data_IF_303259385458
#
_entry.id   IF_303259385458
#
_cell.length_a   1.000
_cell.length_b   1.000
_cell.length_c   1.000
_cell.angle_alpha   90.00
_cell.angle_beta   90.00
_cell.angle_gamma   90.00
#
_symmetry.space_group_name_H-M   'P 1'
#
loop_
_entity.id
_entity.type
_entity.pdbx_description
1 polymer ?
#
# COMPACT_ATOMS: atom_id res chain seq x y z
N UNK A 1 12.11 -1.78 -16.86
CA UNK A 1 12.10 -3.21 -16.15
C UNK A 1 11.78 -3.25 -14.72
N UNK A 2 11.12 -3.26 -14.49
CA UNK A 2 10.61 -3.07 -12.63
C UNK A 2 10.69 -4.56 -12.07
N UNK A 3 11.87 -4.62 -10.94
CA UNK A 3 11.95 -6.20 -10.47
C UNK A 3 10.19 -6.39 -9.91
N UNK A 4 9.93 -7.35 -9.96
CA UNK A 4 7.99 -7.88 -9.07
C UNK A 4 8.56 -8.73 -7.99
N UNK A 5 7.95 -8.44 -7.06
CA UNK A 5 7.68 -9.00 -5.51
C UNK A 5 6.50 -9.14 -5.12
N UNK A 6 6.05 -10.35 -4.78
CA UNK A 6 4.77 -10.10 -4.24
C UNK A 6 5.34 -9.59 -2.41
N UNK A 7 3.79 -8.37 -2.02
CA UNK A 7 4.05 -7.65 -1.04
C UNK A 7 2.42 -8.65 -0.14
N UNK A 8 2.24 -9.45 0.08
CA UNK A 8 1.36 -10.31 1.25
C UNK A 8 -0.25 -9.89 0.67
N UNK A 9 -0.89 -10.88 -0.22
CA UNK A 9 -2.42 -10.56 -0.59
C UNK A 9 -2.33 -10.15 -1.82
N UNK A 10 -3.48 -11.08 -3.03
CA UNK A 10 -3.56 -11.07 -4.21
C UNK A 10 -3.78 -9.22 -4.72
N UNK A 11 -2.88 -8.95 -5.42
CA UNK A 11 -2.56 -7.47 -6.09
C UNK A 11 -1.76 -6.67 -5.50
N UNK A 12 -1.01 -6.53 -4.24
CA UNK A 12 -0.21 -5.73 -4.35
C UNK A 12 1.22 -6.14 -4.24
N UNK A 13 2.02 -5.24 -4.65
CA UNK A 13 3.43 -4.92 -5.77
C UNK A 13 4.49 -4.30 -5.08
N UNK A 14 5.21 -4.70 -4.70
CA UNK A 14 6.78 -3.57 -4.65
C UNK A 14 7.21 -2.90 -5.65
N UNK A 15 7.38 -1.40 -6.29
CA UNK A 15 7.97 -1.34 -7.48
C UNK A 15 8.81 -0.36 -7.22
N UNK A 16 10.15 -0.45 -8.16
CA UNK A 16 11.12 0.66 -7.86
C UNK A 16 10.66 1.66 -9.25
N UNK A 17 10.67 2.78 -9.07
CA UNK A 17 10.98 3.70 -10.17
C UNK A 17 12.28 3.93 -10.54
N UNK A 18 12.87 3.55 -11.56
CA UNK A 18 13.94 4.26 -12.53
C UNK A 18 13.97 5.63 -13.15
N UNK A 19 14.58 6.64 -12.64
CA UNK A 19 14.11 8.08 -13.18
C UNK A 19 15.57 7.92 -14.23
N UNK A 20 14.66 8.23 -15.31
CA UNK A 20 15.00 8.37 -16.65
C UNK A 20 14.95 9.87 -16.51
N UNK A 21 16.33 10.26 -16.27
CA UNK A 21 16.19 11.70 -16.44
C UNK A 21 17.24 12.58 -15.89
N UNK A 22 18.55 13.24 -16.74
CA UNK A 22 19.08 14.11 -16.86
C UNK A 22 20.70 13.66 -15.48
N UNK A 23 21.68 13.49 -16.13
CA UNK A 23 23.16 13.44 -15.68
C UNK A 23 23.55 14.30 -14.93
N UNK A 24 23.06 15.16 -14.14
CA UNK A 24 23.51 16.09 -12.96
C UNK A 24 22.31 15.93 -11.49
N UNK A 25 21.55 14.74 -11.26
CA UNK A 25 21.18 14.57 -10.03
C UNK A 25 21.87 13.56 -9.22
N UNK A 26 22.76 14.28 -8.63
CA UNK A 26 23.73 12.83 -7.59
C UNK A 26 22.90 12.59 -6.37
N UNK A 27 22.19 11.49 -6.12
CA UNK A 27 22.23 11.43 -4.61
C UNK A 27 20.60 11.28 -4.50
N UNK A 28 20.02 10.93 -5.32
CA UNK A 28 18.42 10.75 -5.03
C UNK A 28 18.22 9.01 -5.31
N UNK A 29 18.38 8.02 -4.17
CA UNK A 29 18.05 7.03 -3.97
C UNK A 29 16.31 6.66 -4.86
N UNK A 30 16.39 5.75 -5.77
CA UNK A 30 15.81 5.07 -6.32
C UNK A 30 14.39 5.08 -5.37
N UNK A 31 13.08 5.70 -5.63
CA UNK A 31 12.19 5.91 -4.48
C UNK A 31 11.05 4.20 -5.19
N UNK A 32 10.90 3.69 -4.15
CA UNK A 32 10.31 2.86 -3.81
C UNK A 32 8.95 2.64 -3.34
N UNK A 33 7.53 2.34 -3.82
CA UNK A 33 6.22 2.28 -4.08
C UNK A 33 5.52 0.91 -3.45
N UNK A 34 4.96 0.85 -3.10
CA UNK A 34 4.07 -0.39 -3.06
C UNK A 34 2.34 0.04 -4.31
N UNK A 35 2.61 -0.71 -5.41
CA UNK A 35 1.07 -1.19 -5.99
C UNK A 35 0.04 -1.96 -5.55
N UNK A 36 -1.33 -1.34 -5.45
CA UNK A 36 -2.65 -2.10 -5.07
C UNK A 36 -3.24 -2.18 -6.55
N UNK A 37 -3.30 -3.59 -6.59
CA UNK A 37 -4.36 -3.81 -8.23
C UNK A 37 -5.72 -4.22 -7.76
N UNK A 38 -6.69 -3.48 -7.84
CA UNK A 38 -8.16 -4.06 -7.45
C UNK A 38 -9.11 -4.01 -8.66
N UNK A 39 -9.93 -4.89 -8.80
CA UNK A 39 -11.02 -5.00 -10.11
C UNK A 39 -11.87 -4.14 -9.77
N UNK A 40 -12.43 -3.47 -10.51
CA UNK A 40 -14.06 -2.86 -10.19
C UNK A 40 -14.70 -4.21 -10.61
N UNK A 41 -15.32 -4.44 -9.79
CA UNK A 41 -16.16 -4.90 -9.64
C UNK A 41 -17.47 -4.47 -10.50
N UNK A 42 -18.53 -5.33 -11.00
CA UNK A 42 -19.07 -5.08 -11.76
C UNK A 42 -20.83 -4.76 -10.75
N UNK A 43 -21.77 -3.43 -11.03
CA UNK A 43 -23.14 -3.38 -10.04
C UNK A 43 -23.88 -4.77 -9.81
N UNK A 44 -23.48 -5.57 -10.78
CA UNK A 44 -24.21 -7.40 -10.41
C UNK A 44 -23.16 -8.36 -9.64
N UNK A 45 -22.15 -7.63 -8.80
CA UNK A 45 -21.27 -8.12 -7.94
C UNK A 45 -22.35 -8.51 -6.53
N UNK A 46 -22.40 -9.82 -5.81
CA UNK A 46 -22.84 -9.88 -4.85
C UNK A 46 -22.33 -9.54 -3.91
N UNK A 47 -20.80 -9.30 -3.51
CA UNK A 47 -20.12 -9.07 -2.86
C UNK A 47 -20.10 -7.69 -2.73
N UNK A 48 -21.39 -6.48 -2.50
CA UNK A 48 -21.07 -5.29 -2.77
C UNK A 48 -20.46 -4.39 -1.79
N UNK A 49 -19.89 -4.90 -0.98
CA UNK A 49 -18.88 -4.45 0.41
C UNK A 49 -17.68 -3.52 0.21
N UNK A 50 -17.08 -3.56 -1.25
CA UNK A 50 -15.75 -2.79 -0.89
C UNK A 50 -15.72 -2.71 -2.57
N UNK A 51 -15.48 -0.87 -2.74
CA UNK A 51 -15.19 -0.46 -4.33
C UNK A 51 -14.17 0.14 -4.15
N UNK A 52 -13.31 -0.27 -5.02
CA UNK A 52 -11.97 0.55 -4.98
C UNK A 52 -11.90 1.80 -5.27
N UNK A 53 -12.92 2.52 -6.14
CA UNK A 53 -12.90 4.01 -6.44
C UNK A 53 -13.14 4.94 -5.17
N UNK A 54 -13.84 4.06 -3.81
CA UNK A 54 -14.16 4.72 -2.48
C UNK A 54 -13.10 4.83 -1.89
N UNK A 55 -12.22 4.22 -1.54
CA UNK A 55 -11.00 3.51 -1.28
C UNK A 55 -9.71 4.89 -1.87
N UNK A 56 -10.13 5.25 -3.30
CA UNK A 56 -9.23 6.37 -4.05
C UNK A 56 -9.88 7.66 -3.40
N UNK A 57 -11.28 7.87 -3.34
CA UNK A 57 -11.78 9.15 -2.81
C UNK A 57 -11.56 9.20 -1.32
N UNK A 58 -11.73 8.17 -0.51
CA UNK A 58 -11.12 8.34 0.80
C UNK A 58 -9.97 8.49 1.10
N UNK A 59 -8.97 7.99 0.71
CA UNK A 59 -7.49 8.18 0.60
C UNK A 59 -6.75 9.74 -0.30
N UNK A 60 -7.49 10.07 -1.39
CA UNK A 60 -7.30 11.35 -1.55
C UNK A 60 -7.62 12.09 -0.79
N UNK A 61 -8.22 12.66 0.17
CA UNK A 61 -8.81 13.19 1.46
C UNK A 61 -7.83 13.02 2.24
N UNK A 62 -7.01 12.06 2.61
CA UNK A 62 -6.49 11.63 3.80
C UNK A 62 -5.01 11.95 3.97
N UNK A 63 -4.93 11.81 2.13
CA UNK A 63 -3.04 11.22 1.99
C UNK A 63 -2.22 12.51 2.79
N UNK A 64 -2.24 13.47 3.03
CA UNK A 64 -1.92 14.29 3.10
C UNK A 64 -1.56 14.61 5.24
N UNK A 65 -2.94 13.94 5.99
CA UNK A 65 -2.63 13.37 7.53
C UNK A 65 -1.51 12.40 7.69
N UNK A 66 -0.79 12.76 8.76
CA UNK A 66 0.31 12.61 9.45
C UNK A 66 -0.18 11.13 10.07
N UNK A 67 0.31 9.99 9.91
CA UNK A 67 -0.05 8.78 10.42
C UNK A 67 -0.32 7.72 9.13
N UNK A 68 -0.89 8.66 7.75
CA UNK A 68 -1.85 7.76 6.93
C UNK A 68 -0.79 7.25 6.12
N UNK A 69 -0.85 6.24 5.37
CA UNK A 69 -0.06 5.70 3.93
C UNK A 69 -0.62 6.82 2.68
N UNK A 70 0.55 7.86 2.17
CA UNK A 70 0.25 8.11 1.76
C UNK A 70 0.04 7.67 -0.02
N UNK A 71 -1.08 8.17 -0.33
CA UNK A 71 -1.42 8.25 -1.73
C UNK A 71 -0.91 9.12 -2.67
N UNK A 72 0.58 8.46 -3.59
CA UNK A 72 1.07 9.12 -4.73
C UNK A 72 0.04 9.73 -5.77
N UNK A 73 -0.54 8.26 -6.59
CA UNK A 73 -1.14 8.52 -7.44
C UNK A 73 -2.05 7.16 -7.47
N UNK A 74 -3.45 7.34 -8.70
CA UNK A 74 -4.35 6.10 -9.32
C UNK A 74 -4.22 6.14 -10.26
N UNK A 75 -4.21 5.17 -11.00
CA UNK A 75 -5.18 5.28 -12.68
C UNK A 75 -6.00 3.82 -12.49
N UNK A 76 -6.38 3.91 -13.91
CA UNK A 76 -7.55 2.70 -14.53
C UNK A 76 -6.75 1.99 -15.75
N UNK A 77 -6.76 0.94 -16.29
CA UNK A 77 -6.93 0.12 -16.97
C UNK A 77 -7.51 -1.57 -17.48
N UNK A 78 -8.99 -0.94 -18.05
CA UNK A 78 -9.64 -2.26 -18.35
C UNK A 78 -10.70 -2.10 -16.78
N UNK A 79 -11.10 -3.17 -16.46
CA UNK A 79 -11.76 -3.51 -15.34
C UNK A 79 -11.05 -3.36 -13.77
N UNK A 80 -9.86 -2.86 -14.21
CA UNK A 80 -8.79 -2.52 -13.13
C UNK A 80 -8.26 -1.14 -12.38
N UNK A 81 -8.08 -1.08 -10.88
CA UNK A 81 -7.65 0.48 -10.44
C UNK A 81 -6.41 -0.26 -10.38
N UNK A 82 -5.66 0.73 -10.19
CA UNK A 82 -3.97 0.45 -9.45
C UNK A 82 -3.94 2.24 -8.68
N UNK A 83 -3.27 1.70 -7.90
CA UNK A 83 -3.03 2.71 -6.39
C UNK A 83 -1.49 2.56 -6.27
N UNK A 84 -1.16 3.64 -6.05
CA UNK A 84 0.48 3.81 -5.92
C UNK A 84 0.64 4.75 -4.27
N UNK A 85 1.07 3.73 -3.24
CA UNK A 85 1.46 3.96 -2.35
C UNK A 85 2.58 4.08 -1.63
N UNK A 86 2.82 4.68 -0.65
CA UNK A 86 4.10 4.83 0.29
C UNK A 86 4.26 3.39 0.77
N UNK A 87 6.06 3.06 0.42
CA UNK A 87 5.83 1.69 0.62
C UNK A 87 6.40 1.48 2.31
N UNK A 88 5.23 0.84 2.96
CA UNK A 88 5.98 0.75 3.95
C UNK A 88 6.78 -0.82 4.48
N UNK A 89 7.93 -0.83 5.51
CA UNK A 89 8.47 -2.14 5.51
C UNK A 89 8.29 -3.28 6.06
N UNK A 90 6.87 -3.07 6.99
CA UNK A 90 6.28 -3.68 7.53
C UNK A 90 4.77 -3.70 7.78
N UNK A 91 4.01 -4.96 7.97
CA UNK A 91 2.47 -4.83 8.75
C UNK A 91 3.07 -5.02 10.15
N UNK A 92 1.96 -4.39 11.50
CA UNK A 92 1.91 -5.29 12.70
C UNK A 92 1.53 -6.47 12.91
N UNK A 93 0.65 -7.16 12.05
CA UNK A 93 0.55 -8.44 11.58
C UNK A 93 1.61 -9.21 11.38
N UNK A 94 2.84 -8.70 10.98
CA UNK A 94 3.92 -9.63 10.69
C UNK A 94 4.67 -9.34 11.89
N UNK A 95 4.73 -8.06 12.51
CA UNK A 95 5.86 -7.91 14.24
C UNK A 95 4.63 -8.86 15.28
N UNK A 96 3.68 -8.72 15.21
CA UNK A 96 3.23 -9.33 16.30
C UNK A 96 2.66 -10.80 16.18
N UNK A 97 2.82 -11.52 14.83
CA UNK A 97 2.93 -12.77 14.80
C UNK A 97 3.35 -13.88 14.61
N UNK A 98 4.95 -13.09 15.41
CA UNK A 98 5.72 -14.20 16.24
C UNK A 98 5.19 -14.77 17.27
N UNK A 99 5.70 -15.87 17.15
CA UNK A 99 4.62 -16.79 18.45
C UNK A 99 5.65 -16.71 19.52
N UNK A 100 5.26 -15.10 20.56
CA UNK A 100 5.82 -15.20 21.25
C UNK A 100 5.45 -13.42 22.25
N UNK A 101 4.71 -13.31 21.97
CA UNK A 101 4.10 -11.64 22.42
C UNK A 101 3.32 -12.11 23.60
N UNK A 102 3.38 -12.63 24.54
CA UNK A 102 3.36 -12.53 26.12
C UNK A 102 3.15 -10.85 26.31
N UNK A 103 2.26 -10.58 25.99
CA UNK A 103 1.97 -9.02 26.77
C UNK A 103 2.08 -9.50 28.57
N UNK A 104 3.11 -9.37 28.74
CA UNK A 104 3.45 -9.46 29.99
C UNK A 104 2.48 -8.51 30.69
N UNK A 105 1.45 -8.86 31.33
CA UNK A 105 0.83 -7.92 32.11
C UNK A 105 1.43 -7.34 33.52
N UNK A 106 1.90 -6.15 33.63
CA UNK A 106 2.37 -6.06 34.63
C UNK A 106 0.29 -5.77 35.69
N UNK A 107 0.19 -6.70 35.98
CA UNK A 107 -0.74 -6.44 37.29
C UNK A 107 0.15 -6.05 38.26
N UNK A 108 0.47 -4.91 38.16
CA UNK A 108 1.16 -4.02 39.95
C UNK A 108 -0.40 -3.42 40.44
N UNK A 109 -0.92 -4.49 41.73
CA UNK A 109 -1.21 -4.28 42.73
C UNK A 109 -1.64 -2.54 42.62
N UNK A 110 -2.61 -2.18 43.33
CA UNK A 110 -2.63 -1.85 44.32
C UNK A 110 -4.50 -2.25 44.44
#
# INVERSE_FOLDING_TARGET
MCARGPLTGAGVWKVQQKQTGSFWSTNSRPKQFAIKQAAIKSPDDPDKNYSPLNEIDIMLQLSNKARIVHLYDNWQHGDYVYMKYELCDFSLAQVFNVKGFELSGRDKAE
#
